data_IF_445691471091
#
_entry.id   IF_445691471091
#
_cell.length_a   1.000
_cell.length_b   1.000
_cell.length_c   1.000
_cell.angle_alpha   90.00
_cell.angle_beta   90.00
_cell.angle_gamma   90.00
#
_symmetry.space_group_name_H-M   'P 1'
#
loop_
_entity.id
_entity.type
_entity.pdbx_description
1 polymer ?
#
# COMPACT_ATOMS: atom_id res chain seq x y z
N UNK A 1 -28.00 -44.98 52.88
CA UNK A 1 -27.10 -43.73 52.92
C UNK A 1 -25.82 -44.94 51.40
N UNK A 2 -25.83 -45.88 51.45
CA UNK A 2 -24.82 -46.28 50.02
C UNK A 2 -25.70 -46.38 49.18
N UNK A 3 -26.96 -46.07 48.73
CA UNK A 3 -27.45 -45.96 47.31
C UNK A 3 -27.61 -44.00 46.72
N UNK A 4 -27.15 -43.13 48.19
CA UNK A 4 -26.90 -42.04 47.51
C UNK A 4 -25.33 -41.51 47.05
N UNK A 5 -24.52 -42.34 47.79
CA UNK A 5 -23.02 -42.20 47.05
C UNK A 5 -22.87 -43.33 45.99
N UNK A 6 -23.73 -44.18 45.74
CA UNK A 6 -23.48 -44.95 44.24
C UNK A 6 -24.47 -43.83 42.91
N UNK A 7 -25.12 -42.99 43.15
CA UNK A 7 -25.55 -42.43 42.52
C UNK A 7 -25.05 -41.35 42.37
N UNK A 8 -24.27 -40.34 42.99
CA UNK A 8 -23.38 -39.61 43.04
C UNK A 8 -22.59 -39.79 42.02
N UNK A 9 -21.91 -40.97 42.50
CA UNK A 9 -20.28 -41.71 41.85
C UNK A 9 -20.65 -41.89 40.48
N UNK A 10 -21.95 -42.26 39.77
CA UNK A 10 -22.69 -42.56 38.61
C UNK A 10 -22.49 -41.57 37.54
N UNK A 11 -22.98 -40.19 38.51
CA UNK A 11 -23.36 -39.30 37.76
C UNK A 11 -21.78 -38.25 37.42
N UNK A 12 -20.87 -38.28 38.96
CA UNK A 12 -19.33 -38.30 38.20
C UNK A 12 -18.76 -38.63 37.19
N UNK A 13 -19.18 -40.34 36.91
CA UNK A 13 -18.29 -41.01 35.41
C UNK A 13 -19.24 -40.37 34.73
N UNK A 14 -20.35 -40.66 34.75
CA UNK A 14 -21.00 -40.10 33.21
C UNK A 14 -20.86 -38.50 32.68
N UNK A 15 -20.71 -37.71 33.73
CA UNK A 15 -19.82 -36.41 33.24
C UNK A 15 -18.19 -36.76 32.88
N UNK A 16 -17.63 -37.39 33.02
CA UNK A 16 -16.10 -37.62 33.18
C UNK A 16 -16.73 -38.68 31.53
N UNK A 17 -17.22 -39.37 31.25
CA UNK A 17 -17.75 -40.12 29.97
C UNK A 17 -18.05 -39.21 28.68
N UNK A 18 -18.82 -37.98 29.14
CA UNK A 18 -19.53 -37.09 28.65
C UNK A 18 -18.52 -36.44 27.71
N UNK A 19 -17.51 -35.78 28.79
CA UNK A 19 -16.31 -35.01 28.25
C UNK A 19 -15.20 -35.36 27.40
N UNK A 20 -15.04 -36.82 27.72
CA UNK A 20 -14.16 -37.56 27.31
C UNK A 20 -14.76 -37.72 25.18
N UNK A 21 -16.08 -38.18 25.43
CA UNK A 21 -16.46 -37.98 23.96
C UNK A 21 -17.02 -36.34 23.45
N UNK A 22 -16.91 -35.80 23.97
CA UNK A 22 -16.72 -34.09 23.58
C UNK A 22 -15.62 -34.03 23.36
N UNK A 23 -14.16 -34.53 23.91
CA UNK A 23 -13.07 -34.15 23.27
C UNK A 23 -12.89 -35.14 21.66
N UNK A 24 -13.57 -36.57 21.83
CA UNK A 24 -12.85 -37.52 21.16
C UNK A 24 -13.68 -36.55 19.71
N UNK A 25 -14.75 -36.25 19.99
CA UNK A 25 -15.34 -35.76 18.51
C UNK A 25 -14.97 -34.29 18.44
N UNK A 26 -14.51 -33.16 18.66
CA UNK A 26 -14.09 -32.17 18.74
C UNK A 26 -12.57 -32.72 18.04
N UNK A 27 -11.71 -33.02 18.84
CA UNK A 27 -10.36 -33.13 18.35
C UNK A 27 -9.47 -32.80 19.79
N UNK A 28 -10.38 -31.39 20.12
CA UNK A 28 -9.58 -30.68 21.06
C UNK A 28 -9.76 -30.91 22.83
N UNK A 29 -8.38 -30.86 23.23
CA UNK A 29 -8.31 -31.16 24.88
C UNK A 29 -9.21 -29.74 25.55
N UNK A 30 -8.96 -28.54 25.00
CA UNK A 30 -9.72 -27.55 26.12
C UNK A 30 -11.57 -26.76 24.89
N UNK A 31 -12.19 -27.58 24.94
CA UNK A 31 -13.22 -27.51 24.64
C UNK A 31 -14.27 -26.18 25.39
N UNK A 32 -13.96 -25.75 26.60
CA UNK A 32 -14.77 -24.68 27.35
C UNK A 32 -13.80 -24.42 27.91
N UNK A 33 -14.11 -22.91 28.19
CA UNK A 33 -13.76 -22.01 28.91
C UNK A 33 -13.21 -22.42 30.59
N UNK A 34 -14.41 -23.12 31.31
CA UNK A 34 -14.35 -23.67 32.31
C UNK A 34 -12.94 -24.82 33.09
N UNK A 35 -12.59 -25.38 32.07
CA UNK A 35 -11.79 -26.62 31.70
C UNK A 35 -9.94 -25.99 32.30
N UNK A 36 -10.10 -25.25 31.15
CA UNK A 36 -8.78 -24.36 31.16
C UNK A 36 -8.63 -23.12 30.66
N UNK A 37 -8.74 -21.80 31.45
CA UNK A 37 -9.20 -20.66 30.81
C UNK A 37 -7.53 -20.04 30.19
N UNK A 38 -6.96 -20.22 30.62
CA UNK A 38 -5.48 -19.70 29.91
C UNK A 38 -4.68 -20.52 28.90
N UNK A 39 -5.13 -21.82 28.77
CA UNK A 39 -4.90 -22.74 27.33
C UNK A 39 -5.79 -22.30 26.68
N UNK A 40 -7.24 -22.20 26.88
CA UNK A 40 -8.25 -21.19 25.67
C UNK A 40 -7.94 -20.20 25.12
N UNK A 41 -7.50 -19.05 26.32
CA UNK A 41 -6.95 -17.70 25.68
C UNK A 41 -5.74 -18.51 24.72
N UNK A 42 -4.75 -18.83 25.09
CA UNK A 42 -3.59 -18.94 24.42
C UNK A 42 -3.75 -19.53 22.79
N UNK A 43 -5.32 -20.41 22.84
CA UNK A 43 -5.38 -21.50 21.63
C UNK A 43 -6.19 -20.63 20.81
N UNK A 44 -6.68 -19.50 21.46
CA UNK A 44 -7.66 -18.50 20.53
C UNK A 44 -6.69 -17.29 19.83
N UNK A 45 -5.69 -17.05 20.58
CA UNK A 45 -4.73 -16.11 20.32
C UNK A 45 -3.63 -16.86 19.16
N UNK A 46 -3.37 -18.14 19.24
CA UNK A 46 -2.84 -18.65 18.04
C UNK A 46 -3.44 -18.95 16.74
N UNK A 47 -5.38 -19.19 16.95
CA UNK A 47 -5.81 -19.29 15.91
C UNK A 47 -6.42 -18.07 15.16
N UNK A 48 -5.88 -16.85 16.07
CA UNK A 48 -6.46 -15.90 15.63
C UNK A 48 -4.59 -15.10 14.53
N UNK A 49 -3.73 -15.57 15.01
CA UNK A 49 -2.33 -15.64 14.66
C UNK A 49 -2.41 -16.40 13.14
N UNK A 50 -3.13 -17.39 13.40
CA UNK A 50 -2.94 -18.86 12.11
C UNK A 50 -4.06 -18.03 10.76
N UNK A 51 -5.12 -17.39 11.78
CA UNK A 51 -6.06 -16.81 10.18
C UNK A 51 -5.22 -15.47 9.73
N UNK A 52 -4.55 -14.53 10.68
CA UNK A 52 -3.99 -13.54 10.29
C UNK A 52 -2.70 -14.06 9.10
N UNK A 53 -2.05 -14.74 9.56
CA UNK A 53 -0.79 -15.81 8.84
C UNK A 53 -1.52 -16.27 7.60
N UNK A 54 -2.02 -16.93 7.53
CA UNK A 54 -3.28 -17.40 6.15
C UNK A 54 -3.70 -15.99 5.39
N UNK A 55 -4.09 -15.33 6.00
CA UNK A 55 -4.79 -13.78 5.16
C UNK A 55 -3.25 -13.21 4.76
N UNK A 56 -2.04 -12.81 5.36
CA UNK A 56 -1.27 -12.38 5.15
C UNK A 56 -0.14 -13.47 3.73
N UNK A 57 -0.39 -14.65 3.99
CA UNK A 57 0.24 -15.33 2.74
C UNK A 57 -0.70 -14.96 1.49
N UNK A 58 -2.10 -15.24 1.67
CA UNK A 58 -2.47 -14.98 0.61
C UNK A 58 -2.71 -13.29 -0.20
N UNK A 59 -2.30 -12.55 0.79
CA UNK A 59 -2.06 -11.31 0.29
C UNK A 59 -0.60 -11.02 -0.69
N UNK A 60 0.17 -11.94 0.01
CA UNK A 60 1.84 -12.16 -0.52
C UNK A 60 1.56 -13.00 -2.22
N UNK A 61 0.92 -13.75 -1.98
CA UNK A 61 0.74 -14.56 -3.42
C UNK A 61 -0.18 -13.40 -4.27
N UNK A 62 -1.10 -12.87 -3.95
CA UNK A 62 -1.66 -11.54 -5.21
C UNK A 62 -0.53 -10.54 -5.25
N UNK A 63 0.53 -10.28 -4.33
CA UNK A 63 1.54 -9.57 -4.66
C UNK A 63 2.09 -9.93 -5.46
N UNK A 64 2.39 -11.05 -5.46
CA UNK A 64 3.32 -11.81 -6.14
C UNK A 64 2.61 -11.88 -7.97
N UNK A 65 1.38 -12.13 -8.14
CA UNK A 65 0.81 -11.74 -9.44
C UNK A 65 0.79 -9.93 -9.98
N UNK A 66 0.60 -9.37 -9.07
CA UNK A 66 0.82 -8.22 -9.66
C UNK A 66 1.85 -8.07 -10.09
N UNK A 67 3.09 -8.43 -9.25
CA UNK A 67 4.68 -7.85 -9.79
C UNK A 67 4.46 -9.02 -10.98
N UNK A 68 4.22 -10.17 -11.15
CA UNK A 68 4.41 -10.97 -12.32
C UNK A 68 3.90 -10.60 -13.52
N UNK A 69 2.69 -9.81 -13.73
CA UNK A 69 1.65 -9.07 -14.51
C UNK A 69 2.91 -7.90 -15.10
N UNK A 70 2.95 -7.41 -14.23
CA UNK A 70 3.98 -5.79 -14.53
C UNK A 70 5.37 -6.03 -14.56
N UNK A 71 5.96 -7.11 -14.27
CA UNK A 71 7.28 -7.63 -15.03
C UNK A 71 6.69 -8.13 -16.45
N UNK A 72 6.16 -8.82 -17.05
CA UNK A 72 5.88 -9.53 -18.19
C UNK A 72 5.71 -8.09 -19.31
N UNK A 73 4.71 -7.10 -18.67
CA UNK A 73 4.61 -5.82 -19.23
C UNK A 73 5.99 -4.99 -19.44
N UNK A 74 6.87 -4.69 -18.44
CA UNK A 74 7.78 -3.84 -18.44
C UNK A 74 8.98 -5.06 -19.60
N UNK A 75 8.86 -6.02 -19.42
CA UNK A 75 9.61 -7.41 -20.01
C UNK A 75 9.25 -6.48 -21.64
N UNK A 76 8.12 -6.52 -22.36
CA UNK A 76 7.43 -6.12 -23.88
C UNK A 76 8.06 -4.72 -23.70
N UNK A 77 7.96 -3.25 -22.61
CA UNK A 77 8.77 -2.62 -23.05
C UNK A 77 9.87 -2.31 -23.00
N UNK A 78 10.84 -3.15 -22.29
CA UNK A 78 12.08 -3.35 -22.77
C UNK A 78 12.67 -4.08 -24.23
N UNK A 79 12.11 -4.44 -24.15
CA UNK A 79 12.62 -5.16 -25.85
C UNK A 79 12.01 -4.00 -26.89
N UNK A 80 10.84 -3.38 -26.63
CA UNK A 80 10.49 -2.08 -27.75
C UNK A 80 11.78 -0.84 -27.35
N UNK A 81 12.17 -0.83 -26.65
CA UNK A 81 13.23 0.08 -26.22
C UNK A 81 14.43 -0.70 -26.30
N UNK A 82 14.93 -1.19 -27.10
CA UNK A 82 15.99 -1.91 -27.81
C UNK A 82 15.90 -1.74 -29.05
N UNK A 83 14.96 -2.12 -29.53
CA UNK A 83 14.09 -1.86 -31.07
C UNK A 83 14.29 -0.30 -31.26
N UNK A 84 14.23 0.55 -30.56
CA UNK A 84 14.19 1.78 -30.72
C UNK A 84 15.43 2.40 -30.43
N UNK A 85 16.59 1.66 -29.48
CA UNK A 85 17.68 1.62 -29.73
C UNK A 85 18.33 1.62 -30.73
N UNK A 86 18.11 0.30 -31.60
CA UNK A 86 18.69 -0.18 -32.76
C UNK A 86 18.36 1.07 -33.68
N UNK A 87 17.39 1.22 -34.10
CA UNK A 87 16.55 2.90 -34.65
C UNK A 87 17.29 4.11 -34.72
N UNK A 88 17.31 4.14 -33.63
CA UNK A 88 17.75 5.51 -33.47
C UNK A 88 19.36 5.47 -33.95
N UNK A 89 19.98 4.41 -33.67
CA UNK A 89 21.19 4.55 -34.25
C UNK A 89 21.58 4.11 -35.81
N UNK A 90 20.63 2.95 -36.15
CA UNK A 90 20.82 3.06 -37.83
C UNK A 90 20.17 4.40 -38.23
N UNK A 91 19.31 5.30 -37.77
CA UNK A 91 19.31 6.70 -38.45
C UNK A 91 20.01 7.77 -38.08
N UNK A 92 21.33 7.61 -36.82
CA UNK A 92 22.08 8.32 -36.86
C UNK A 92 23.36 8.42 -37.94
N UNK A 93 23.29 7.06 -38.46
CA UNK A 93 24.26 6.54 -39.89
C UNK A 93 23.71 7.15 -40.75
N UNK A 94 24.05 8.79 -40.97
CA UNK A 94 22.84 9.51 -42.71
C UNK A 94 23.61 9.09 -43.50
N UNK A 95 24.55 8.66 -43.64
CA UNK A 95 25.42 8.68 -44.56
C UNK A 95 24.97 7.31 -45.86
N UNK A 96 24.09 8.45 -46.52
CA UNK A 96 23.38 7.46 -47.68
C UNK A 96 21.89 6.90 -47.52
N UNK A 97 21.47 7.56 -46.46
CA UNK A 97 20.07 7.65 -46.51
C UNK A 97 19.49 8.75 -47.06
N UNK A 98 18.47 8.29 -47.70
CA UNK A 98 17.59 9.40 -48.46
C UNK A 98 16.75 10.15 -47.30
N UNK A 99 15.84 11.59 -47.89
CA UNK A 99 14.74 12.07 -46.88
C UNK A 99 13.58 10.74 -46.64
N UNK A 100 13.21 10.24 -47.66
CA UNK A 100 11.91 9.77 -47.72
C UNK A 100 11.78 8.40 -46.75
N UNK A 101 13.50 7.84 -46.50
CA UNK A 101 13.78 6.90 -45.30
C UNK A 101 14.26 7.55 -44.17
N UNK A 102 14.50 8.73 -44.13
CA UNK A 102 14.77 9.24 -42.68
C UNK A 102 13.46 9.44 -42.24
N UNK A 103 12.27 9.79 -42.88
CA UNK A 103 11.08 10.09 -42.58
C UNK A 103 10.09 8.49 -42.56
N UNK A 104 10.32 7.88 -43.02
CA UNK A 104 9.17 6.22 -42.82
C UNK A 104 10.23 5.74 -41.34
N UNK A 105 11.85 5.97 -41.06
CA UNK A 105 12.04 5.58 -39.84
C UNK A 105 12.14 6.20 -38.49
N UNK A 106 11.09 7.89 -39.22
CA UNK A 106 10.64 8.39 -37.74
C UNK A 106 9.45 7.90 -37.41
N UNK A 107 8.35 7.29 -38.64
CA UNK A 107 7.42 6.80 -38.39
C UNK A 107 7.25 5.77 -37.43
N UNK A 108 8.03 4.83 -37.78
CA UNK A 108 8.56 3.50 -36.92
C UNK A 108 9.04 4.09 -35.51
N UNK A 109 9.76 4.78 -35.00
CA UNK A 109 10.06 5.09 -33.97
C UNK A 109 8.53 5.96 -33.16
N UNK A 110 8.32 6.84 -34.02
CA UNK A 110 6.55 7.19 -33.35
C UNK A 110 5.47 5.70 -32.88
N UNK A 111 5.39 5.28 -33.82
CA UNK A 111 4.63 3.87 -33.72
C UNK A 111 5.65 2.93 -32.28
N UNK A 112 6.80 2.80 -32.20
CA UNK A 112 7.38 2.29 -30.93
C UNK A 112 7.20 2.65 -29.55
N UNK A 113 6.95 4.18 -29.49
CA UNK A 113 6.66 4.97 -28.59
C UNK A 113 5.30 4.98 -27.87
N UNK A 114 4.04 4.87 -29.30
CA UNK A 114 2.62 4.41 -29.04
C UNK A 114 2.52 3.46 -28.39
N UNK A 115 3.25 2.07 -29.06
CA UNK A 115 3.22 1.17 -28.56
C UNK A 115 4.03 1.09 -26.88
N UNK A 116 4.91 1.38 -26.40
CA UNK A 116 5.58 1.33 -24.78
C UNK A 116 3.95 2.14 -24.32
N UNK A 117 3.66 3.77 -24.95
CA UNK A 117 2.54 4.06 -23.81
C UNK A 117 0.85 3.13 -23.80
N UNK A 118 1.25 2.21 -24.95
CA UNK A 118 -0.44 1.44 -24.74
C UNK A 118 -0.06 0.08 -24.19
N UNK A 119 1.45 -0.21 -23.88
CA UNK A 119 1.51 -1.33 -23.06
C UNK A 119 1.24 -0.64 -21.65
N UNK A 120 2.51 0.62 -21.42
CA UNK A 120 2.07 1.17 -19.84
C UNK A 120 0.95 1.44 -19.49
N UNK A 121 -0.33 1.67 -20.76
CA UNK A 121 -1.62 2.60 -19.90
C UNK A 121 -2.09 1.11 -19.94
N UNK A 122 -2.22 -0.45 -20.96
CA UNK A 122 -2.79 -1.26 -20.66
C UNK A 122 -2.42 -2.23 -19.40
N UNK A 123 -1.30 -2.03 -18.47
CA UNK A 123 -0.80 -3.58 -18.31
C UNK A 123 -1.72 -3.17 -16.97
N UNK A 124 -2.47 -3.84 -16.11
CA UNK A 124 -3.76 -3.73 -15.47
C UNK A 124 -3.72 -5.13 -14.35
N UNK A 125 -4.17 -4.97 -13.50
CA UNK A 125 -4.51 -5.93 -12.48
C UNK A 125 -5.83 -6.00 -11.25
N UNK A 126 -6.62 -6.57 -11.59
CA UNK A 126 -8.17 -6.34 -11.20
C UNK A 126 -8.35 -5.27 -11.08
N UNK A 127 -8.41 -4.32 -12.12
CA UNK A 127 -8.82 -3.46 -12.46
C UNK A 127 -7.62 -1.87 -11.89
N UNK A 128 -6.78 -2.48 -11.34
CA UNK A 128 -6.02 -1.15 -11.12
C UNK A 128 -4.73 -0.86 -12.31
N UNK A 129 -4.35 0.21 -12.81
CA UNK A 129 -3.54 0.22 -13.39
C UNK A 129 -2.22 0.03 -12.74
N UNK A 130 -1.21 -0.46 -13.30
CA UNK A 130 0.32 -0.55 -12.32
C UNK A 130 1.37 0.38 -13.19
N UNK A 131 1.58 0.61 -14.48
CA UNK A 131 2.72 0.96 -15.28
C UNK A 131 2.39 2.68 -15.41
N UNK A 132 1.34 2.65 -14.96
CA UNK A 132 0.63 4.59 -15.48
C UNK A 132 1.00 5.67 -14.41
N UNK A 133 1.58 5.09 -13.15
CA UNK A 133 2.22 6.03 -12.45
C UNK A 133 0.98 6.05 -10.77
N UNK A 134 -0.39 5.84 -11.33
CA UNK A 134 -1.54 5.82 -10.51
C UNK A 134 -1.46 5.14 -9.38
N UNK A 135 -0.40 4.01 -9.41
CA UNK A 135 -0.45 3.03 -8.65
C UNK A 135 0.53 3.19 -7.48
N UNK A 136 0.99 4.55 -7.02
CA UNK A 136 1.78 5.36 -6.28
C UNK A 136 1.41 5.22 -4.62
N UNK A 137 2.21 5.36 -3.99
CA UNK A 137 1.73 5.45 -2.43
C UNK A 137 1.01 6.53 -2.21
N UNK A 138 -0.55 6.24 -2.07
CA UNK A 138 -1.14 7.33 -1.67
C UNK A 138 -1.66 6.97 -0.21
N UNK A 139 -0.85 7.85 0.50
CA UNK A 139 -1.05 7.95 2.35
C UNK A 139 -2.26 8.43 2.64
N UNK A 140 -3.66 7.92 2.87
CA UNK A 140 -4.53 8.41 2.91
C UNK A 140 -5.18 8.62 4.58
N UNK A 141 -5.09 9.48 5.28
CA UNK A 141 -5.49 9.47 6.93
C UNK A 141 -4.66 9.73 7.64
N UNK A 142 -3.47 10.14 7.38
CA UNK A 142 -2.42 10.73 8.29
C UNK A 142 -2.45 11.94 8.29
N UNK A 143 -2.49 12.67 9.32
CA UNK A 143 -2.22 14.62 9.84
C UNK A 143 -0.67 14.62 9.19
N UNK A 144 -1.10 15.75 8.52
CA UNK A 144 0.52 16.20 7.99
C UNK A 144 1.38 16.40 9.26
N UNK A 145 1.47 16.72 10.44
CA UNK A 145 2.27 16.85 11.70
C UNK A 145 2.68 15.44 11.91
N UNK A 146 2.52 14.60 11.26
CA UNK A 146 2.72 12.68 11.76
C UNK A 146 3.58 12.62 10.72
N UNK A 147 3.99 13.26 8.99
CA UNK A 147 4.92 12.76 8.06
C UNK A 147 5.92 13.73 8.64
N UNK A 148 6.88 13.20 9.30
CA UNK A 148 8.24 13.76 9.55
C UNK A 148 9.13 13.81 8.70
N UNK A 149 9.10 13.07 7.48
CA UNK A 149 9.64 12.59 6.34
C UNK A 149 9.12 12.48 5.19
N UNK A 150 9.15 13.35 4.26
CA UNK A 150 8.19 12.88 3.08
C UNK A 150 8.92 13.15 2.04
N UNK A 151 9.58 12.45 1.02
CA UNK A 151 10.55 12.38 -0.19
C UNK A 151 9.40 12.18 -1.15
N UNK A 152 9.63 12.19 -1.90
CA UNK A 152 8.60 12.22 -3.29
C UNK A 152 9.20 11.85 -4.06
N UNK A 153 10.09 10.98 -4.53
CA UNK A 153 11.26 10.27 -5.49
C UNK A 153 10.92 10.50 -7.00
N UNK A 154 9.59 10.44 -7.55
CA UNK A 154 9.23 10.67 -9.01
C UNK A 154 8.08 11.17 -9.36
N UNK A 155 7.37 12.42 -9.54
CA UNK A 155 6.25 12.98 -10.02
C UNK A 155 6.36 12.89 -11.36
N UNK A 156 5.23 12.49 -12.30
CA UNK A 156 5.01 12.55 -13.62
C UNK A 156 4.08 13.49 -13.83
N UNK A 157 4.49 14.65 -13.94
CA UNK A 157 3.32 15.85 -13.89
C UNK A 157 2.53 15.52 -15.79
N UNK A 158 1.76 15.48 -15.99
CA UNK A 158 1.65 15.35 -17.20
C UNK A 158 0.55 16.89 -17.70
N UNK A 159 1.72 18.12 -17.43
CA UNK A 159 1.23 19.50 -17.69
C UNK A 159 2.21 20.56 -17.12
N UNK A 160 3.02 21.32 -17.92
CA UNK A 160 4.04 21.88 -17.17
C UNK A 160 4.06 23.18 -16.46
N UNK A 161 3.18 23.17 -15.42
CA UNK A 161 2.74 24.34 -14.83
C UNK A 161 3.12 23.96 -13.21
N UNK A 162 4.09 24.17 -12.75
CA UNK A 162 4.66 23.96 -10.84
C UNK A 162 3.19 24.65 -10.39
N UNK A 163 2.81 24.46 -9.38
CA UNK A 163 1.00 24.98 -8.87
C UNK A 163 1.97 25.22 -7.42
N UNK A 164 2.62 26.47 -6.68
CA UNK A 164 2.67 26.57 -4.86
C UNK A 164 2.04 26.22 -4.30
N UNK A 165 2.52 24.69 -3.61
CA UNK A 165 1.61 24.34 -2.33
C UNK A 165 2.00 25.12 -0.99
N UNK A 166 1.09 26.11 -0.69
CA UNK A 166 1.36 27.17 0.31
C UNK A 166 1.10 25.77 1.73
N UNK A 167 2.06 25.59 2.09
CA UNK A 167 2.12 24.94 3.51
C UNK A 167 2.00 25.93 4.73
N UNK A 168 0.75 26.09 4.84
CA UNK A 168 0.67 26.88 6.25
C UNK A 168 0.65 26.19 7.48
N UNK A 169 1.75 26.20 8.32
CA UNK A 169 2.23 26.11 9.83
C UNK A 169 1.50 26.84 10.44
N UNK A 170 0.20 26.73 11.14
CA UNK A 170 -0.08 27.24 12.24
C UNK A 170 0.66 26.45 13.38
N UNK A 171 1.82 27.04 14.13
CA UNK A 171 2.46 26.97 15.40
C UNK A 171 1.34 27.37 16.48
N UNK A 172 1.07 26.10 17.49
CA UNK A 172 0.29 26.76 18.20
C UNK A 172 1.20 27.53 19.54
N UNK A 173 0.26 28.30 19.93
CA UNK A 173 1.16 29.18 21.27
C UNK A 173 1.95 29.20 22.10
N UNK A 174 2.86 30.15 21.74
CA UNK A 174 3.70 31.50 23.23
C UNK A 174 3.30 32.94 22.94
N UNK A 175 2.92 33.17 24.17
CA UNK A 175 2.58 34.17 24.79
C UNK A 175 3.60 35.54 24.51
N UNK A 176 2.55 36.51 23.44
CA UNK A 176 3.36 38.02 22.95
C UNK A 176 3.11 39.28 23.61
N UNK A 177 4.76 39.69 24.35
CA UNK A 177 4.19 40.63 25.11
C UNK A 177 5.06 41.65 24.55
N UNK A 178 4.54 43.58 23.90
CA UNK A 178 4.79 44.26 23.40
C UNK A 178 5.15 44.93 24.58
N UNK A 179 6.01 45.76 24.24
CA UNK A 179 7.17 47.11 25.18
C UNK A 179 6.97 48.10 24.33
N UNK A 180 6.37 48.90 24.52
CA UNK A 180 6.22 49.97 23.09
C UNK A 180 6.84 51.43 23.78
N UNK A 181 8.55 52.19 23.62
CA UNK A 181 8.93 52.88 23.80
C UNK A 181 9.40 54.10 22.87
N UNK A 182 8.00 55.48 22.61
CA UNK A 182 8.35 56.30 21.79
C UNK A 182 7.67 55.97 20.30
N UNK A 183 6.74 56.43 20.38
CA UNK A 183 6.35 57.25 19.37
C UNK A 183 6.99 57.67 17.57
N UNK A 184 6.74 56.77 16.62
CA UNK A 184 5.61 57.21 15.89
C UNK A 184 5.41 55.98 14.71
N UNK A 185 3.82 55.95 14.37
CA UNK A 185 2.99 55.59 13.13
C UNK A 185 3.25 55.95 12.38
N UNK A 186 4.40 55.99 11.04
CA UNK A 186 3.72 56.00 9.69
C UNK A 186 4.02 55.05 8.61
N UNK A 187 2.86 54.88 8.31
CA UNK A 187 2.93 54.06 7.05
C UNK A 187 2.56 52.33 7.19
N UNK A 188 2.49 51.86 8.11
CA UNK A 188 1.42 50.49 7.49
C UNK A 188 0.76 49.78 8.56
N UNK A 189 -0.81 49.31 8.01
CA UNK A 189 -1.54 48.92 9.05
C UNK A 189 -1.10 47.83 9.54
N UNK A 190 -1.51 47.55 10.95
CA UNK A 190 -1.31 46.65 11.79
C UNK A 190 -2.70 46.74 12.61
N UNK A 191 -3.46 45.71 11.93
CA UNK A 191 -4.33 45.05 12.97
C UNK A 191 -4.67 43.58 13.32
N UNK A 192 -4.21 44.14 14.50
CA UNK A 192 -3.82 42.56 15.38
C UNK A 192 -5.13 41.68 15.63
N UNK A 193 -5.70 40.95 15.08
CA UNK A 193 -6.66 39.89 14.80
C UNK A 193 -6.18 38.80 15.71
N UNK A 194 -6.48 38.71 17.03
CA UNK A 194 -6.30 37.91 18.06
C UNK A 194 -7.65 36.58 18.05
N UNK A 195 -6.76 35.40 18.20
CA UNK A 195 -8.38 33.85 18.26
C UNK A 195 -7.78 33.36 18.59
#
# INVERSE_FOLDING_TARGET
>A
MTSMIAARVLNTQLAASNKSLERLSTGLRINRASDDPAGLIASEVLRGEKASLQAAIANGQRASQVVATAEGALTEISNLLVELQDMVVSTANRAGLGDEEVEAKQLEVDSILSSINRIAGGAEFAGVKLLDGSADFRFSGLAASCIQDARIESMQSTGGAPRPIMVEVLQTGQYARLIYAKSALAGENVTLRIA
#
